data_IF_498500582627
#
_entry.id   IF_498500582627
#
_cell.length_a   1.000
_cell.length_b   1.000
_cell.length_c   1.000
_cell.angle_alpha   90.00
_cell.angle_beta   90.00
_cell.angle_gamma   90.00
#
_symmetry.space_group_name_H-M   'P 1'
#
loop_
_entity.id
_entity.type
_entity.pdbx_description
1 polymer ?
#
# COMPACT_ATOMS: atom_id res chain seq x y z
N UNK A 1 -7.71 34.93 6.85
CA UNK A 1 -7.40 34.76 5.64
C UNK A 1 -5.89 33.77 6.13
N UNK A 2 -5.83 32.61 6.51
CA UNK A 2 -4.58 31.64 6.95
C UNK A 2 -4.18 31.21 4.94
N UNK A 3 -2.84 32.13 5.03
CA UNK A 3 -2.04 30.96 3.88
C UNK A 3 -2.05 29.76 4.49
N UNK A 4 -2.01 29.23 3.19
CA UNK A 4 -1.84 27.86 3.45
C UNK A 4 -0.39 27.73 2.67
N UNK A 5 0.93 27.04 3.60
CA UNK A 5 1.60 27.07 3.23
C UNK A 5 2.31 26.04 2.15
N UNK A 6 3.30 27.00 1.18
CA UNK A 6 3.28 25.55 0.03
C UNK A 6 3.79 24.32 0.69
N UNK A 7 4.19 24.06 2.06
CA UNK A 7 4.65 23.08 2.72
C UNK A 7 3.74 21.66 2.79
N UNK A 8 2.54 21.95 2.42
CA UNK A 8 1.45 20.77 2.26
C UNK A 8 1.67 19.97 0.92
N UNK A 9 2.31 20.83 -0.50
CA UNK A 9 3.02 19.78 -1.42
C UNK A 9 3.73 19.32 -1.27
N UNK A 10 4.78 19.20 -0.29
CA UNK A 10 6.57 18.43 -0.64
C UNK A 10 6.02 17.17 -0.02
N UNK A 11 4.86 16.10 0.35
CA UNK A 11 5.14 15.24 0.72
C UNK A 11 4.03 13.65 -0.12
N UNK A 12 3.63 14.45 -1.48
CA UNK A 12 3.33 12.84 -2.18
C UNK A 12 3.61 12.92 -3.87
N UNK A 13 4.98 12.78 -3.74
CA UNK A 13 5.56 12.61 -4.90
C UNK A 13 6.72 11.39 -4.69
N UNK A 14 5.77 10.18 -4.73
CA UNK A 14 6.65 8.58 -5.02
C UNK A 14 7.06 8.91 -6.35
N UNK A 15 8.50 9.24 -6.02
CA UNK A 15 9.25 9.41 -7.94
C UNK A 15 9.51 8.05 -8.03
N UNK A 16 8.89 7.55 -8.41
CA UNK A 16 9.35 5.74 -8.43
C UNK A 16 9.80 5.89 -9.73
N UNK A 17 11.10 5.91 -10.39
CA UNK A 17 11.83 5.92 -11.31
C UNK A 17 11.03 4.97 -12.36
N UNK A 18 10.59 5.28 -13.71
CA UNK A 18 9.73 4.31 -14.50
C UNK A 18 10.80 3.65 -15.22
N UNK A 19 11.25 2.53 -14.52
CA UNK A 19 12.02 0.97 -15.56
C UNK A 19 10.87 0.19 -15.72
N UNK A 20 10.17 0.52 -16.91
CA UNK A 20 9.70 -0.46 -17.65
C UNK A 20 8.84 -1.74 -17.03
N UNK A 21 7.52 -1.64 -16.90
CA UNK A 21 6.45 -2.46 -16.58
C UNK A 21 5.34 -2.76 -17.08
N UNK A 22 4.91 -3.35 -18.15
CA UNK A 22 4.29 -3.97 -19.11
C UNK A 22 2.78 -3.22 -18.15
N UNK A 23 1.91 -3.04 -18.43
CA UNK A 23 0.66 -2.27 -18.40
C UNK A 23 0.28 -1.23 -17.44
N UNK A 24 1.16 -0.32 -17.77
CA UNK A 24 0.60 1.69 -17.93
C UNK A 24 -0.21 1.61 -19.29
N UNK A 25 -1.64 2.44 -18.67
CA UNK A 25 -2.37 2.69 -20.10
C UNK A 25 -2.54 4.04 -19.73
N UNK A 26 -1.36 4.65 -20.55
CA UNK A 26 -1.53 6.04 -21.16
C UNK A 26 -2.16 6.94 -21.77
N UNK A 27 -2.90 8.02 -21.29
CA UNK A 27 -3.60 8.96 -21.85
C UNK A 27 -3.10 10.23 -21.60
N UNK A 28 -2.02 10.74 -22.96
CA UNK A 28 -1.29 11.59 -22.84
C UNK A 28 -1.72 13.56 -23.13
N UNK A 29 -1.83 13.91 -21.96
CA UNK A 29 -1.93 15.48 -22.04
C UNK A 29 -0.92 16.03 -20.92
N UNK A 30 0.19 16.79 -21.46
CA UNK A 30 0.71 17.82 -20.72
C UNK A 30 -0.04 18.62 -19.91
N UNK A 31 -0.08 18.44 -18.33
CA UNK A 31 0.01 19.12 -17.19
C UNK A 31 0.76 18.04 -16.05
N UNK A 32 0.91 19.00 -14.95
CA UNK A 32 1.81 18.11 -14.08
C UNK A 32 1.26 16.29 -13.70
N UNK A 33 1.85 15.78 -13.63
CA UNK A 33 1.89 14.58 -13.27
C UNK A 33 2.06 14.00 -11.67
N UNK A 34 0.89 13.76 -11.27
CA UNK A 34 1.02 13.18 -9.87
C UNK A 34 0.93 11.41 -9.95
N UNK A 35 1.89 11.04 -9.03
CA UNK A 35 1.51 9.55 -8.39
C UNK A 35 1.08 9.45 -7.11
N UNK A 36 -0.19 8.46 -6.69
CA UNK A 36 -0.19 8.44 -5.39
C UNK A 36 -1.18 7.42 -4.78
N UNK A 37 -1.33 6.51 -4.38
CA UNK A 37 -1.48 5.09 -3.77
C UNK A 37 -2.90 5.29 -3.20
N UNK A 38 -3.85 5.34 -3.72
CA UNK A 38 -5.24 5.74 -3.40
C UNK A 38 -6.69 4.37 -3.15
N UNK A 39 -7.35 4.49 -1.83
CA UNK A 39 -8.66 3.61 -2.41
C UNK A 39 -9.61 4.25 -2.86
N UNK A 40 -10.58 3.05 -3.69
CA UNK A 40 -11.49 3.91 -4.37
C UNK A 40 -13.13 3.46 -3.16
N UNK A 41 -13.27 4.60 -2.83
CA UNK A 41 -14.57 4.11 -2.09
C UNK A 41 -15.78 5.04 -2.20
N UNK A 42 -16.98 4.88 -2.04
CA UNK A 42 -18.37 4.83 -2.40
C UNK A 42 -18.77 6.24 -2.96
N UNK A 43 -18.94 6.53 -3.72
CA UNK A 43 -19.34 8.80 -3.78
C UNK A 43 -20.64 8.47 -4.10
N UNK A 44 -21.17 9.68 -3.27
CA UNK A 44 -22.39 10.08 -3.21
C UNK A 44 -22.38 11.12 -4.24
N UNK A 45 -21.48 11.61 -5.13
CA UNK A 45 -21.52 12.64 -5.68
C UNK A 45 -21.78 12.90 -7.49
N UNK A 46 -22.19 13.75 -7.99
CA UNK A 46 -22.85 12.94 -9.54
C UNK A 46 -21.80 13.28 -10.46
N UNK A 47 -20.42 13.63 -9.88
CA UNK A 47 -19.33 14.18 -10.40
C UNK A 47 -18.00 13.09 -11.10
N UNK A 48 -18.15 11.86 -10.54
CA UNK A 48 -17.59 11.20 -10.82
C UNK A 48 -16.67 9.97 -9.36
N UNK A 49 -16.16 9.20 -9.73
CA UNK A 49 -15.80 8.17 -8.45
C UNK A 49 -14.79 8.77 -7.49
N UNK A 50 -14.76 8.44 -6.53
CA UNK A 50 -14.08 9.07 -5.38
C UNK A 50 -12.59 8.11 -4.80
N UNK A 51 -12.10 8.96 -4.75
CA UNK A 51 -10.77 8.48 -4.48
C UNK A 51 -9.62 8.57 -2.79
N UNK A 52 -9.80 8.08 -1.84
CA UNK A 52 -8.93 8.07 -0.84
C UNK A 52 -7.35 8.52 -0.84
N UNK A 53 -6.53 9.32 -1.32
CA UNK A 53 -5.41 8.79 -1.43
C UNK A 53 -4.72 9.01 0.13
N UNK A 54 -3.78 8.11 -0.08
CA UNK A 54 -2.67 8.09 0.84
C UNK A 54 -2.33 9.55 1.38
N UNK A 55 -2.64 9.78 2.89
CA UNK A 55 -2.48 11.70 3.14
C UNK A 55 -3.63 12.23 3.41
N UNK A 56 -4.75 11.35 2.97
CA UNK A 56 -6.41 12.10 3.43
C UNK A 56 -6.85 13.02 2.20
N UNK A 57 -6.13 13.14 0.93
CA UNK A 57 -6.67 14.31 -0.09
C UNK A 57 -8.11 13.02 -0.89
N UNK A 58 -9.31 13.47 -0.84
CA UNK A 58 -10.18 13.04 -1.49
C UNK A 58 -9.82 13.08 -3.17
N UNK A 59 -10.17 12.63 -4.48
CA UNK A 59 -9.66 13.38 -5.47
C UNK A 59 -11.10 12.28 -5.61
N UNK A 60 -11.54 13.01 -6.97
CA UNK A 60 -12.69 12.91 -7.22
C UNK A 60 -12.05 13.08 -8.94
N UNK A 61 -12.51 11.58 -9.69
CA UNK A 61 -12.14 11.18 -11.02
C UNK A 61 -13.17 10.99 -11.92
N UNK A 62 -13.51 12.29 -12.27
CA UNK A 62 -14.89 12.72 -13.37
C UNK A 62 -14.46 11.77 -14.70
N UNK A 63 -13.64 11.62 -15.22
CA UNK A 63 -13.27 10.22 -16.62
C UNK A 63 -13.57 8.92 -15.76
N UNK A 64 -13.07 8.77 -14.76
CA UNK A 64 -13.05 7.27 -14.20
C UNK A 64 -14.56 6.40 -14.27
N UNK A 65 -14.63 5.76 -15.08
CA UNK A 65 -15.89 4.88 -15.24
C UNK A 65 -15.36 3.50 -14.54
N UNK A 66 -15.85 3.04 -13.38
CA UNK A 66 -15.52 1.94 -12.33
C UNK A 66 -16.31 1.07 -13.03
N UNK A 67 -15.42 -0.20 -13.44
CA UNK A 67 -15.67 -1.30 -13.82
C UNK A 67 -17.05 -2.41 -13.13
N UNK A 68 -17.38 -3.13 -13.21
CA UNK A 68 -18.26 -3.65 -12.02
C UNK A 68 -18.02 -4.67 -11.78
N UNK A 69 -16.77 -5.49 -11.97
CA UNK A 69 -15.69 -6.11 -11.35
C UNK A 69 -14.91 -5.84 -10.18
N UNK A 70 -14.92 -4.17 -9.81
CA UNK A 70 -13.93 -3.50 -9.02
C UNK A 70 -14.75 -3.44 -7.65
N UNK A 71 -14.83 -3.90 -6.45
CA UNK A 71 -15.56 -3.55 -5.64
C UNK A 71 -15.05 -2.00 -4.93
N UNK A 72 -15.82 -1.28 -4.17
CA UNK A 72 -14.83 -0.54 -3.35
C UNK A 72 -14.42 -0.97 -2.54
N UNK A 73 -13.39 0.11 -1.57
CA UNK A 73 -12.23 -0.37 -0.94
C UNK A 73 -11.38 -1.38 -1.54
N UNK A 74 -11.45 -1.18 -3.47
CA UNK A 74 -10.13 -1.78 -4.22
C UNK A 74 -9.18 -0.51 -3.82
N UNK A 75 -7.75 -0.72 -3.98
CA UNK A 75 -6.34 -0.41 -3.61
C UNK A 75 -5.93 -0.04 -4.64
N UNK A 76 -5.71 1.27 -5.36
CA UNK A 76 -4.92 1.50 -6.78
C UNK A 76 -3.54 2.21 -6.48
N UNK A 77 -2.55 2.39 -7.52
CA UNK A 77 -2.19 3.36 -7.51
C UNK A 77 -2.34 4.53 -9.08
N UNK A 78 -2.63 5.13 -8.54
CA UNK A 78 -3.18 6.39 -9.78
C UNK A 78 -1.68 7.33 -10.37
N UNK A 79 -2.29 7.68 -11.53
CA UNK A 79 -1.71 9.01 -12.09
C UNK A 79 -2.31 9.84 -12.65
N UNK A 80 -2.19 11.21 -11.86
CA UNK A 80 -3.82 11.89 -12.77
C UNK A 80 -2.61 13.23 -12.65
N UNK A 81 -3.39 14.22 -13.03
CA UNK A 81 -3.51 15.68 -13.17
C UNK A 81 -4.91 16.22 -12.64
N UNK A 82 -4.52 17.73 -11.87
CA UNK A 82 -5.22 18.43 -11.47
C UNK A 82 -5.86 18.96 -12.27
N UNK A 83 -7.30 18.76 -12.18
CA UNK A 83 -7.94 20.41 -12.99
C UNK A 83 -8.59 20.95 -12.05
N UNK A 84 -8.88 21.65 -11.61
CA UNK A 84 -9.84 22.70 -10.59
C UNK A 84 -8.63 22.84 -9.09
N UNK A 85 -8.09 23.43 -9.14
CA UNK A 85 -7.54 23.88 -8.23
C UNK A 85 -7.93 25.50 -6.58
N UNK A 86 -9.08 26.02 -7.60
CA UNK A 86 -10.10 26.97 -7.30
C UNK A 86 -11.63 27.10 -7.40
N UNK A 87 -12.70 26.18 -6.84
CA UNK A 87 -13.26 26.66 -6.03
C UNK A 87 -13.80 26.01 -5.19
N UNK A 88 -13.57 26.55 -4.05
CA UNK A 88 -14.50 26.62 -2.60
C UNK A 88 -14.59 25.09 -1.93
N UNK A 89 -14.01 24.16 -2.42
CA UNK A 89 -14.13 22.89 -1.75
C UNK A 89 -13.25 22.63 -0.54
N UNK A 90 -13.75 21.89 1.16
CA UNK A 90 -13.11 22.33 1.73
C UNK A 90 -11.46 21.96 1.72
N UNK A 91 -10.47 22.02 2.21
CA UNK A 91 -9.00 21.71 1.86
C UNK A 91 -8.20 20.73 1.56
N UNK A 92 -9.13 19.40 1.34
CA UNK A 92 -8.87 18.34 1.19
C UNK A 92 -9.29 17.30 -0.35
N UNK A 93 -10.15 18.23 -0.93
CA UNK A 93 -11.17 17.44 -2.18
C UNK A 93 -10.51 17.84 -3.18
N UNK A 94 -10.14 17.37 -4.37
CA UNK A 94 -9.65 18.05 -5.70
C UNK A 94 -10.31 17.27 -6.43
N UNK A 95 -10.78 17.47 -7.87
CA UNK A 95 -11.44 17.30 -9.09
C UNK A 95 -9.76 16.97 -10.13
N UNK A 96 -9.63 15.65 -10.64
CA UNK A 96 -8.55 15.14 -11.27
C UNK A 96 -8.91 14.40 -12.19
N UNK A 97 -8.02 14.42 -13.16
CA UNK A 97 -8.39 13.38 -14.65
C UNK A 97 -7.34 12.15 -14.56
N UNK A 98 -7.54 10.92 -14.61
CA UNK A 98 -6.65 10.03 -14.44
C UNK A 98 -5.98 9.64 -16.19
N UNK A 99 -4.80 10.35 -15.65
CA UNK A 99 -3.87 10.04 -16.92
C UNK A 99 -3.91 8.14 -17.03
N UNK A 100 -3.49 7.55 -16.04
CA UNK A 100 -3.48 5.85 -15.98
C UNK A 100 -4.26 5.75 -14.34
N UNK A 101 -3.97 4.39 -14.30
CA UNK A 101 -3.97 3.71 -12.95
C UNK A 101 -3.80 2.10 -13.20
N UNK A 102 -3.55 1.78 -11.96
CA UNK A 102 -3.26 0.21 -12.02
C UNK A 102 -3.78 0.04 -10.65
N UNK A 103 -4.52 -1.03 -10.72
CA UNK A 103 -5.34 -1.85 -9.38
C UNK A 103 -4.55 -2.59 -8.95
N UNK A 104 -4.17 -2.71 -7.35
CA UNK A 104 -2.99 -3.48 -6.32
C UNK A 104 -3.89 -4.62 -5.73
N UNK A 105 -3.01 -5.66 -6.26
CA UNK A 105 -3.29 -6.65 -5.77
C UNK A 105 -3.69 -6.34 -4.00
N UNK A 106 -4.63 -6.75 -3.16
CA UNK A 106 -5.58 -6.88 -2.03
C UNK A 106 -5.12 -8.32 -1.17
N UNK A 107 -4.66 -8.27 -0.06
CA UNK A 107 -4.37 -9.49 0.70
C UNK A 107 -4.77 -9.84 1.98
N UNK A 108 -5.36 -11.16 2.35
CA UNK A 108 -5.36 -10.78 3.88
C UNK A 108 -4.22 -10.97 4.86
N UNK A 109 -3.99 -10.36 5.67
CA UNK A 109 -3.19 -11.31 6.71
C UNK A 109 -3.02 -12.44 7.22
N UNK A 110 -1.74 -13.21 6.89
CA UNK A 110 -1.85 -14.76 7.55
C UNK A 110 -1.60 -14.74 9.10
N UNK A 111 -2.55 -15.08 9.88
CA UNK A 111 -2.41 -15.56 11.26
C UNK A 111 -1.62 -16.85 10.92
N UNK A 112 -0.30 -16.95 11.71
CA UNK A 112 0.36 -18.12 11.99
C UNK A 112 -0.27 -18.61 13.55
N UNK A 113 -0.34 -19.84 13.36
CA UNK A 113 -1.23 -21.08 14.00
C UNK A 113 -0.39 -21.94 14.30
N UNK A 114 -0.29 -23.01 15.25
CA UNK A 114 0.46 -24.30 15.73
C UNK A 114 0.37 -25.06 14.35
N UNK A 115 -0.90 -24.94 13.49
CA UNK A 115 -0.72 -25.79 12.34
C UNK A 115 -1.17 -25.54 11.25
N UNK A 116 -0.50 -24.42 10.88
CA UNK A 116 0.08 -23.94 9.30
C UNK A 116 0.78 -24.40 8.47
N UNK A 117 0.38 -24.59 7.36
CA UNK A 117 1.85 -25.65 6.28
C UNK A 117 2.93 -24.98 6.16
N UNK A 118 4.06 -25.94 6.44
CA UNK A 118 5.01 -25.56 6.14
C UNK A 118 5.60 -24.33 5.29
N UNK A 119 5.64 -23.08 5.74
CA UNK A 119 6.42 -22.16 4.67
C UNK A 119 8.07 -21.73 4.98
N UNK A 120 7.95 -23.49 4.59
CA UNK A 120 9.61 -23.76 4.66
C UNK A 120 10.51 -23.16 3.96
N UNK A 121 10.39 -21.84 2.82
CA UNK A 121 11.77 -21.64 2.46
C UNK A 121 10.86 -19.70 2.31
N UNK A 122 10.97 -19.56 3.45
CA UNK A 122 11.34 -17.82 3.27
C UNK A 122 12.50 -17.71 2.40
N UNK A 123 12.45 -16.76 1.75
CA UNK A 123 13.43 -16.53 0.57
C UNK A 123 13.83 -15.21 0.41
N UNK A 124 14.81 -14.55 0.54
CA UNK A 124 15.18 -13.23 0.64
C UNK A 124 14.59 -12.18 -0.57
N UNK A 125 14.11 -11.28 0.31
CA UNK A 125 13.65 -10.27 -1.27
C UNK A 125 15.16 -9.63 -1.61
N UNK A 126 15.19 -8.76 -3.15
CA UNK A 126 15.86 -8.52 -3.63
C UNK A 126 16.19 -7.03 -3.01
N UNK A 127 15.42 -6.43 -2.82
CA UNK A 127 15.44 -5.34 -2.40
C UNK A 127 13.79 -4.94 -1.69
N UNK A 128 13.56 -3.84 -1.33
CA UNK A 128 12.31 -3.37 -0.65
C UNK A 128 12.48 -1.87 -0.86
N UNK A 129 11.49 -1.37 -1.70
CA UNK A 129 11.60 0.17 -2.29
C UNK A 129 11.08 1.09 -1.69
N UNK A 130 9.33 0.54 -0.91
CA UNK A 130 8.69 1.21 -0.07
C UNK A 130 7.97 0.41 0.52
N UNK A 131 7.32 0.92 1.56
CA UNK A 131 6.48 0.39 2.72
C UNK A 131 6.02 1.67 3.14
N UNK A 132 4.25 1.49 3.73
CA UNK A 132 3.14 2.56 4.00
C UNK A 132 2.18 1.81 4.18
N UNK A 133 1.91 2.74 5.55
CA UNK A 133 0.48 2.33 5.74
C UNK A 133 -0.43 3.26 5.75
N UNK A 134 -1.39 3.22 5.10
CA UNK A 134 -2.40 4.38 5.05
C UNK A 134 -3.57 3.84 5.60
N UNK A 135 -5.07 4.12 6.25
CA UNK A 135 -6.12 3.60 6.24
C UNK A 135 -6.35 2.45 5.97
N UNK A 136 -6.04 1.45 7.05
CA UNK A 136 -5.57 -0.33 7.53
C UNK A 136 -4.87 -0.36 6.21
N UNK A 137 -4.74 -0.37 5.29
CA UNK A 137 -3.55 -1.01 4.14
C UNK A 137 -2.07 -0.45 4.02
N UNK A 138 -1.35 -1.71 4.92
CA UNK A 138 0.02 -1.87 4.64
C UNK A 138 0.01 -2.03 2.77
N UNK A 139 0.99 -1.06 2.14
CA UNK A 139 1.48 -1.40 0.82
C UNK A 139 2.55 -1.18 0.19
N UNK A 140 3.07 -2.63 -0.23
CA UNK A 140 4.80 -2.73 0.19
C UNK A 140 4.92 -2.67 -1.82
N UNK A 141 6.00 -2.12 -2.14
CA UNK A 141 6.75 -2.11 -3.36
C UNK A 141 8.00 -2.91 -2.91
N UNK A 142 8.55 -4.06 -4.01
CA UNK A 142 9.84 -4.51 -3.76
C UNK A 142 10.05 -5.59 -5.00
N UNK A 143 11.60 -6.14 -4.71
CA UNK A 143 11.94 -7.17 -6.01
C UNK A 143 12.17 -8.02 -5.07
N UNK A 144 11.21 -9.34 -5.48
CA UNK A 144 11.54 -10.18 -5.32
C UNK A 144 12.17 -11.10 -6.47
N UNK A 145 12.69 -12.38 -5.88
CA UNK A 145 13.25 -13.62 -7.01
C UNK A 145 12.48 -14.58 -7.34
N UNK A 146 12.76 -14.19 -8.83
CA UNK A 146 11.43 -15.09 -9.47
C UNK A 146 11.97 -16.63 -9.55
N UNK A 147 10.69 -17.76 -9.45
CA UNK A 147 11.11 -18.95 -9.54
C UNK A 147 11.18 -19.05 -11.08
N UNK A 148 11.68 -20.18 -11.62
CA UNK A 148 11.30 -20.26 -13.21
C UNK A 148 9.99 -21.22 -13.61
N UNK A 149 9.88 -21.69 -12.54
CA UNK A 149 8.90 -23.02 -12.77
C UNK A 149 7.38 -23.21 -11.70
N UNK A 150 7.61 -22.36 -10.81
CA UNK A 150 7.08 -22.26 -9.73
C UNK A 150 5.93 -20.89 -9.70
N UNK A 151 4.75 -20.30 -9.08
CA UNK A 151 4.42 -19.18 -8.75
C UNK A 151 5.06 -18.68 -7.08
N UNK A 152 5.99 -17.36 -7.22
CA UNK A 152 6.27 -16.91 -6.04
C UNK A 152 4.99 -16.00 -5.62
N UNK A 153 4.75 -16.23 -4.42
CA UNK A 153 3.88 -15.48 -3.15
C UNK A 153 4.63 -15.07 -2.38
N UNK A 154 3.85 -13.41 -1.99
CA UNK A 154 4.02 -12.50 -0.68
C UNK A 154 3.19 -13.00 0.35
N UNK A 155 3.83 -13.04 1.53
CA UNK A 155 2.51 -13.21 2.43
C UNK A 155 2.87 -12.00 3.46
N UNK A 156 2.01 -11.56 4.44
CA UNK A 156 2.26 -10.67 5.79
C UNK A 156 1.77 -11.40 6.53
N UNK A 157 2.95 -12.21 7.73
CA UNK A 157 2.10 -13.01 8.76
C UNK A 157 2.75 -12.57 9.66
N UNK A 158 1.15 -13.27 11.06
CA UNK A 158 1.10 -11.95 12.01
C UNK A 158 1.30 -12.91 13.07
N UNK A 159 2.09 -13.19 14.51
CA UNK A 159 1.86 -14.36 15.28
C UNK A 159 1.93 -13.62 16.88
N UNK A 160 0.50 -13.82 17.18
CA UNK A 160 0.00 -13.05 18.12
C UNK A 160 1.02 -13.24 19.54
N UNK A 161 1.78 -14.23 19.67
CA UNK A 161 2.77 -14.66 20.80
C UNK A 161 3.54 -13.50 20.94
N UNK A 162 4.41 -12.76 19.63
CA UNK A 162 5.13 -12.31 19.28
C UNK A 162 4.82 -10.74 19.77
N UNK A 163 2.84 -10.41 20.06
CA UNK A 163 3.16 -9.10 20.78
C UNK A 163 3.80 -8.74 21.88
N UNK A 164 4.46 -7.39 22.16
CA UNK A 164 4.85 -6.74 22.99
C UNK A 164 4.47 -5.61 23.90
N UNK A 165 4.60 -5.33 24.76
CA UNK A 165 4.04 -3.85 25.35
C UNK A 165 5.19 -3.35 25.93
N UNK A 166 5.26 -2.35 25.69
CA UNK A 166 7.01 -1.36 26.21
C UNK A 166 6.49 -0.66 27.90
N UNK A 167 7.62 -0.12 28.09
CA UNK A 167 7.51 0.60 29.47
C UNK A 167 6.46 1.63 29.86
N UNK A 168 5.97 2.20 28.30
CA UNK A 168 5.13 3.62 28.17
C UNK A 168 3.38 2.71 27.71
N UNK A 169 3.46 1.11 28.14
CA UNK A 169 1.70 1.24 27.69
C UNK A 169 1.43 0.79 25.91
N UNK A 170 2.81 1.21 25.37
CA UNK A 170 2.79 1.20 23.89
C UNK A 170 2.59 -0.52 23.66
N UNK A 171 1.72 -0.87 22.70
CA UNK A 171 1.22 -2.24 21.96
C UNK A 171 1.77 -2.27 20.78
N UNK A 172 2.71 -3.21 20.78
CA UNK A 172 3.29 -3.81 19.57
C UNK A 172 3.14 -5.18 18.95
N UNK A 173 2.62 -5.22 17.75
CA UNK A 173 2.61 -5.79 16.92
C UNK A 173 3.61 -6.49 16.03
N UNK A 174 4.12 -7.56 15.77
CA UNK A 174 4.95 -7.92 14.80
C UNK A 174 4.43 -8.52 13.21
N UNK A 175 4.37 -7.85 11.99
CA UNK A 175 4.35 -8.37 11.28
C UNK A 175 5.76 -8.68 10.24
N UNK A 176 5.86 -9.77 9.98
CA UNK A 176 6.93 -10.58 8.99
C UNK A 176 6.26 -10.24 7.30
N UNK A 177 6.66 -9.50 6.89
CA UNK A 177 6.66 -10.02 4.92
C UNK A 177 7.47 -11.42 5.10
N UNK A 178 7.10 -12.57 4.09
CA UNK A 178 7.36 -13.62 4.08
C UNK A 178 7.38 -13.81 2.43
N UNK A 179 8.84 -14.20 1.72
CA UNK A 179 8.62 -14.59 0.14
C UNK A 179 8.55 -15.98 -0.10
N UNK A 180 7.75 -16.27 -0.40
CA UNK A 180 7.79 -18.02 -0.58
C UNK A 180 7.96 -18.33 -2.14
N UNK A 181 8.90 -18.88 -2.32
CA UNK A 181 8.95 -19.64 -3.75
C UNK A 181 9.63 -20.75 -2.92
N UNK A 182 8.82 -21.86 -4.03
CA UNK A 182 9.66 -22.86 -3.67
C UNK A 182 10.58 -23.80 -4.36
N UNK A 183 11.51 -23.12 -4.96
CA UNK A 183 12.73 -23.00 -5.87
C UNK A 183 13.91 -22.23 -5.20
N UNK A 184 14.82 -22.52 -5.29
CA UNK A 184 15.93 -22.10 -4.83
C UNK A 184 16.71 -21.56 -5.88
N UNK A 185 16.22 -22.12 -7.23
CA UNK A 185 17.30 -21.63 -8.36
C UNK A 185 16.41 -20.44 -8.47
N UNK A 186 17.12 -19.16 -8.32
CA UNK A 186 16.45 -17.48 -8.46
C UNK A 186 16.72 -17.59 -10.33
N UNK A 187 16.24 -16.82 -11.22
CA UNK A 187 15.90 -16.78 -12.49
C UNK A 187 15.91 -15.58 -12.67
N UNK A 188 15.73 -14.61 -12.08
CA UNK A 188 15.37 -12.77 -12.45
C UNK A 188 14.89 -12.41 -10.77
N UNK A 189 15.21 -11.16 -11.09
CA UNK A 189 14.19 -10.35 -10.15
C UNK A 189 12.91 -9.50 -10.33
N UNK A 190 11.73 -9.17 -9.71
CA UNK A 190 10.56 -9.21 -10.62
C UNK A 190 9.84 -8.17 -9.21
N UNK A 191 9.42 -6.91 -10.14
CA UNK A 191 9.20 -5.99 -9.23
C UNK A 191 7.61 -6.14 -8.91
N UNK A 192 7.16 -6.17 -7.29
CA UNK A 192 6.02 -6.50 -7.31
C UNK A 192 5.13 -5.32 -6.28
N UNK A 193 4.15 -4.76 -6.39
CA UNK A 193 3.53 -3.94 -5.82
C UNK A 193 1.87 -4.79 -5.08
N UNK A 194 2.01 -4.77 -3.43
CA UNK A 194 0.61 -5.89 -2.86
C UNK A 194 0.21 -4.50 -1.89
N UNK A 195 -1.23 -4.56 -1.58
CA UNK A 195 -1.41 -4.36 -0.27
C UNK A 195 -2.05 -5.39 0.65
N UNK A 196 -1.83 -5.22 1.69
CA UNK A 196 -2.47 -6.21 2.76
C UNK A 196 -3.34 -5.46 3.90
N UNK A 197 -4.84 -6.13 4.25
CA UNK A 197 -5.85 -5.39 4.63
C UNK A 197 -5.32 -5.79 6.28
N UNK A 198 -5.18 -4.44 7.22
CA UNK A 198 -4.59 -4.77 8.55
C UNK A 198 -5.98 -4.38 9.45
N UNK A 199 -6.99 -4.29 8.80
CA UNK A 199 -8.75 -3.95 9.67
C UNK A 199 -8.78 -5.06 10.54
N UNK A 200 -8.60 -6.47 10.30
CA UNK A 200 -8.98 -7.11 11.21
C UNK A 200 -8.37 -7.32 12.35
N UNK A 201 -6.56 -6.89 12.25
CA UNK A 201 -5.81 -6.44 13.12
C UNK A 201 -6.41 -5.56 14.34
N UNK A 202 -6.52 -4.25 13.00
CA UNK A 202 -7.28 -2.98 14.66
C UNK A 202 -8.26 -3.35 15.19
N UNK A 203 -9.39 -4.14 14.14
CA UNK A 203 -10.36 -4.19 15.36
C UNK A 203 -10.03 -5.18 16.51
N UNK A 204 -9.01 -6.29 16.30
CA UNK A 204 -8.49 -7.12 17.76
C UNK A 204 -8.14 -6.25 18.47
N UNK A 205 -7.55 -5.53 19.00
CA UNK A 205 -6.86 -4.58 19.55
C UNK A 205 -7.61 -2.62 19.92
N UNK A 206 -9.23 -2.65 19.25
CA UNK A 206 -9.76 -1.86 19.54
C UNK A 206 -10.12 -1.22 21.04
N UNK A 207 -10.37 -2.48 21.62
CA UNK A 207 -10.73 -2.25 23.05
C UNK A 207 -9.28 -2.30 24.19
N UNK A 208 -8.00 -2.55 23.88
CA UNK A 208 -6.77 -2.50 24.14
C UNK A 208 -6.11 -0.98 24.06
N UNK A 209 -6.31 -0.61 22.83
CA UNK A 209 -5.40 0.73 22.91
C UNK A 209 -5.76 1.35 21.72
N UNK A 210 -6.25 3.24 21.57
CA UNK A 210 -6.27 4.01 20.67
C UNK A 210 -4.95 3.78 19.82
N UNK A 211 -3.66 3.17 19.80
CA UNK A 211 -2.58 3.43 18.77
C UNK A 211 -1.84 2.29 18.95
N UNK A 212 -2.01 0.86 17.86
CA UNK A 212 -1.45 -0.32 17.79
C UNK A 212 -0.09 0.38 17.13
N UNK A 213 1.31 -0.19 17.42
CA UNK A 213 2.19 0.03 16.85
C UNK A 213 2.83 -1.09 15.60
N UNK A 214 3.06 -1.01 14.93
CA UNK A 214 3.52 -2.13 13.90
C UNK A 214 5.20 -1.80 13.78
N UNK A 215 5.53 -3.33 14.25
CA UNK A 215 7.35 -3.85 13.73
C UNK A 215 6.96 -4.53 12.78
N UNK A 216 7.42 -3.71 11.67
CA UNK A 216 7.04 -4.79 9.97
C UNK A 216 8.70 -4.81 9.62
N UNK A 217 8.78 -6.51 9.94
CA UNK A 217 10.23 -7.46 9.78
C UNK A 217 9.81 -8.06 8.44
N UNK A 218 11.19 -7.62 7.97
CA UNK A 218 11.85 -8.47 6.11
C UNK A 218 13.14 -8.53 6.27
N UNK A 219 13.32 -9.56 5.38
CA UNK A 219 14.51 -9.86 4.89
C UNK A 219 15.21 -9.60 3.70
N UNK A 220 16.35 -9.34 3.56
CA UNK A 220 17.28 -9.14 2.16
C UNK A 220 17.63 -10.08 1.76
N UNK A 221 18.35 -9.68 0.48
CA UNK A 221 19.73 -10.79 -0.09
C UNK A 221 21.06 -10.53 0.77
N UNK A 222 21.45 -9.59 1.35
CA UNK A 222 22.20 -9.12 2.13
C UNK A 222 22.31 -10.47 3.15
N UNK A 223 21.03 -10.85 4.06
CA UNK A 223 20.75 -11.67 4.91
C UNK A 223 20.32 -10.64 6.00
N UNK A 224 20.26 -9.16 6.17
CA UNK A 224 20.14 -8.57 7.09
C UNK A 224 18.64 -8.60 7.28
N UNK A 225 18.08 -8.64 8.62
CA UNK A 225 16.74 -8.61 9.27
C UNK A 225 16.35 -7.39 9.48
N UNK A 226 15.25 -6.44 8.62
CA UNK A 226 15.12 -5.05 8.82
C UNK A 226 13.93 -4.68 9.40
N UNK A 227 13.96 -3.52 10.12
CA UNK A 227 12.49 -3.06 11.07
C UNK A 227 12.38 -2.10 10.31
N UNK A 228 10.98 -2.33 10.22
CA UNK A 228 10.20 -0.70 10.48
C UNK A 228 8.89 -0.45 10.82
N UNK A 229 8.94 0.81 11.66
CA UNK A 229 8.11 1.34 12.50
C UNK A 229 6.83 1.95 12.48
N UNK A 230 5.17 1.78 12.10
CA UNK A 230 4.54 2.27 11.74
C UNK A 230 3.43 2.80 13.54
N UNK A 231 2.82 3.96 13.05
CA UNK A 231 1.47 3.88 14.18
C UNK A 231 0.35 3.94 13.47
N UNK A 232 -0.40 2.93 14.00
CA UNK A 232 -1.74 2.72 12.95
C UNK A 232 -2.72 3.07 14.05
N UNK A 233 -3.11 4.24 14.06
CA UNK A 233 -4.07 5.07 14.71
C UNK A 233 -5.67 4.55 14.01
#
# INVERSE_FOLDING_TARGET
MKKLSLFTLGLLALLLSSTSCDNFIENTKNLYSYQTLATLVPSNEKMGECFIADGGITLIASDFVKPDSIPYNSRFLLAFSVWDYNMNHEDSTWIVDLSAFRIIPKHDLYLLSDSTPDLATNQQLSNLEYCSYYNNMLTISCYTFKSKDKMDRLALTYDPNSDSIDAKGKHYVNLELKHYTPSINVHSSQWQLNSFDLSPLKKSYADKTDTLYINFIYTVETADTLQMKYAMH
#
